data_IF_048175754327
#
_entry.id   IF_048175754327
#
_cell.length_a   1.000
_cell.length_b   1.000
_cell.length_c   1.000
_cell.angle_alpha   90.00
_cell.angle_beta   90.00
_cell.angle_gamma   90.00
#
_symmetry.space_group_name_H-M   'P 1'
#
loop_
_entity.id
_entity.type
_entity.pdbx_description
1 polymer ?
#
# COMPACT_ATOMS: atom_id res chain seq x y z
N UNK A 1 -5.10 11.42 -5.41
CA UNK A 1 -4.09 11.00 -4.16
C UNK A 1 -2.61 11.70 -4.59
N UNK A 2 -2.13 11.84 -3.65
CA UNK A 2 -0.52 13.06 -3.84
C UNK A 2 0.14 13.15 -2.73
N UNK A 3 1.78 12.90 -3.29
CA UNK A 3 2.27 12.86 -1.88
C UNK A 3 2.69 14.15 -2.14
N UNK A 4 3.09 14.23 -0.43
CA UNK A 4 3.44 15.11 0.04
C UNK A 4 4.63 15.46 -0.02
N UNK A 5 5.35 14.51 1.02
CA UNK A 5 6.44 14.28 1.34
C UNK A 5 6.88 12.95 1.68
N UNK A 6 8.27 12.30 1.21
CA UNK A 6 8.95 11.02 1.47
C UNK A 6 10.04 10.99 2.41
N UNK A 7 10.14 9.94 2.69
CA UNK A 7 11.27 9.57 4.07
C UNK A 7 11.75 8.43 3.90
N UNK A 8 13.17 8.22 3.64
CA UNK A 8 13.65 7.34 3.48
C UNK A 8 14.48 6.59 4.50
N UNK A 9 14.24 5.42 5.56
CA UNK A 9 14.93 4.64 6.54
C UNK A 9 15.56 3.60 5.95
N UNK A 10 16.75 3.88 6.09
CA UNK A 10 18.06 2.90 5.44
C UNK A 10 18.58 1.75 6.41
N UNK A 11 17.83 1.58 7.54
CA UNK A 11 17.82 0.69 8.38
C UNK A 11 17.08 0.74 9.38
N UNK A 12 17.00 -0.02 10.82
CA UNK A 12 16.03 0.20 12.06
C UNK A 12 15.48 1.73 11.95
N UNK A 13 14.32 1.49 12.37
CA UNK A 13 13.56 2.82 12.84
C UNK A 13 12.24 2.99 13.61
N UNK A 14 11.43 4.40 13.79
CA UNK A 14 10.57 4.24 14.68
C UNK A 14 8.93 2.99 14.23
N UNK A 15 9.17 2.44 12.99
CA UNK A 15 8.18 1.80 12.47
C UNK A 15 8.57 0.37 12.74
N UNK A 16 9.90 -0.08 12.40
CA UNK A 16 10.59 -1.70 12.17
C UNK A 16 11.98 -1.61 12.56
N UNK A 17 12.37 -3.06 12.46
CA UNK A 17 13.41 -3.28 12.53
C UNK A 17 13.92 -3.50 10.76
N UNK A 18 13.02 -3.66 9.48
CA UNK A 18 13.00 -3.38 8.52
C UNK A 18 13.36 -1.50 7.35
N UNK A 19 14.37 -2.10 6.72
CA UNK A 19 13.92 -0.88 5.30
C UNK A 19 12.81 -0.33 4.98
N UNK A 20 12.64 0.84 5.35
CA UNK A 20 10.92 1.00 4.96
C UNK A 20 11.45 2.59 4.32
N UNK A 21 10.21 2.89 3.51
CA UNK A 21 10.26 4.35 2.99
C UNK A 21 8.68 4.59 3.64
N UNK A 22 8.65 6.19 4.48
CA UNK A 22 7.20 6.52 4.63
C UNK A 22 7.04 7.73 3.39
N UNK A 23 5.87 7.45 2.92
CA UNK A 23 5.17 8.78 2.25
C UNK A 23 4.15 9.13 2.85
N UNK A 24 4.29 10.88 3.38
CA UNK A 24 2.79 11.73 3.50
C UNK A 24 2.04 12.30 2.34
N UNK A 25 0.76 11.77 2.89
CA UNK A 25 -0.07 11.77 1.32
C UNK A 25 -1.74 12.61 1.44
N UNK A 26 -1.93 12.83 0.81
CA UNK A 26 -3.56 13.72 0.63
C UNK A 26 -4.28 13.19 0.25
N UNK A 27 -5.10 12.00 0.68
CA UNK A 27 -6.36 11.71 -0.03
C UNK A 27 -7.30 12.35 -1.05
N UNK A 28 -7.20 13.67 -0.82
CA UNK A 28 -7.77 14.30 -2.09
C UNK A 28 -9.68 14.39 -1.84
N UNK A 29 -10.02 13.64 -0.46
CA UNK A 29 -11.58 13.61 -0.38
C UNK A 29 -11.85 12.11 -0.25
N UNK A 30 -11.15 11.34 -0.86
CA UNK A 30 -11.28 9.79 -1.15
C UNK A 30 -11.06 9.23 0.77
N UNK A 31 -10.48 10.10 1.80
CA UNK A 31 -10.19 9.31 3.01
C UNK A 31 -11.42 8.27 3.18
N UNK A 32 -12.49 8.17 3.30
CA UNK A 32 -13.78 7.82 4.11
C UNK A 32 -14.61 7.25 2.75
N UNK A 33 -13.90 6.82 1.35
CA UNK A 33 -15.14 6.03 0.50
C UNK A 33 -14.27 5.12 0.35
N UNK A 34 -15.10 3.38 1.03
CA UNK A 34 -14.51 2.78 0.66
C UNK A 34 -14.43 1.49 -0.27
N UNK A 35 -13.32 0.85 -0.83
CA UNK A 35 -13.00 0.21 -1.84
C UNK A 35 -14.11 -0.41 -2.97
N UNK A 36 -15.23 -0.98 -2.19
CA UNK A 36 -16.76 -1.86 -2.60
C UNK A 36 -17.70 -0.55 -3.17
N UNK A 37 -17.53 0.16 -2.65
CA UNK A 37 -18.32 1.85 -2.74
C UNK A 37 -17.71 1.83 -4.33
N UNK A 38 -16.64 1.19 -5.49
CA UNK A 38 -16.13 2.17 -6.80
C UNK A 38 -16.60 1.04 -6.98
N UNK A 39 -17.44 1.54 -8.70
CA UNK A 39 -18.19 0.31 -9.23
C UNK A 39 -16.37 -0.40 -9.86
N UNK A 40 -16.61 -1.90 -10.02
CA UNK A 40 -15.43 -2.66 -10.39
C UNK A 40 -14.07 -2.30 -9.83
N UNK A 41 -13.99 -1.44 -9.42
CA UNK A 41 -12.55 -1.23 -8.64
C UNK A 41 -12.05 -2.45 -7.97
N UNK A 42 -12.28 -3.71 -7.00
CA UNK A 42 -11.95 -4.52 -6.67
C UNK A 42 -11.49 -5.36 -8.03
N UNK A 43 -12.29 -5.83 -8.57
CA UNK A 43 -12.21 -6.67 -9.61
C UNK A 43 -11.00 -6.36 -10.16
N UNK A 44 -10.98 -5.16 -10.81
CA UNK A 44 -10.07 -4.59 -12.27
C UNK A 44 -9.07 -5.01 -11.30
N UNK A 45 -8.45 -4.28 -9.93
CA UNK A 45 -7.53 -4.09 -9.41
C UNK A 45 -6.83 -5.40 -9.12
N UNK A 46 -7.87 -6.54 -8.81
CA UNK A 46 -6.82 -8.10 -8.52
C UNK A 46 -6.79 -8.98 -9.96
N UNK A 47 -7.63 -8.51 -11.31
CA UNK A 47 -6.94 -8.77 -12.01
C UNK A 47 -5.77 -8.09 -12.74
N UNK A 48 -5.44 -6.89 -12.99
CA UNK A 48 -4.11 -6.32 -12.92
C UNK A 48 -2.52 -6.67 -11.94
N UNK A 49 -3.25 -6.98 -10.96
CA UNK A 49 -2.29 -7.23 -10.07
C UNK A 49 -2.52 -8.75 -9.04
N UNK A 50 -2.78 -9.59 -9.77
CA UNK A 50 -2.97 -11.21 -9.39
C UNK A 50 -2.16 -11.51 -7.89
N UNK A 51 -0.78 -11.17 -7.88
CA UNK A 51 -0.13 -11.17 -6.74
C UNK A 51 -0.40 -11.12 -5.52
N UNK A 52 -1.87 -9.96 -5.56
CA UNK A 52 -2.61 -9.37 -4.21
C UNK A 52 -3.36 -10.71 -3.83
N UNK A 53 -3.91 -11.81 -4.00
CA UNK A 53 -4.34 -12.78 -3.96
C UNK A 53 -3.39 -13.80 -2.89
N UNK A 54 -2.37 -13.18 -2.59
CA UNK A 54 -1.30 -14.10 -2.21
C UNK A 54 -0.87 -13.15 -0.67
N UNK A 55 -0.90 -11.34 -0.37
CA UNK A 55 -1.22 -10.89 0.24
C UNK A 55 -1.91 -11.42 1.75
N UNK A 56 -1.63 -11.08 2.76
CA UNK A 56 -2.07 -11.72 4.29
C UNK A 56 -2.48 -10.67 4.85
N UNK A 57 -2.55 -9.12 4.90
CA UNK A 57 -2.94 -8.56 5.57
C UNK A 57 -3.37 -8.60 7.09
N UNK A 58 -2.57 -8.93 7.54
CA UNK A 58 -2.80 -8.59 9.41
C UNK A 58 -3.49 -10.47 9.97
N UNK A 59 -3.76 -11.45 8.65
CA UNK A 59 -5.13 -12.26 8.75
C UNK A 59 -3.76 -12.97 8.42
N UNK A 60 -3.51 -14.14 9.41
CA UNK A 60 -2.70 -15.05 9.16
C UNK A 60 -2.79 -16.38 8.02
N UNK A 61 -3.22 -16.10 7.39
CA UNK A 61 -3.24 -16.76 5.67
C UNK A 61 -3.67 -16.57 4.58
N UNK A 62 -3.00 -17.19 3.02
CA UNK A 62 -3.15 -15.91 1.82
C UNK A 62 -4.65 -15.95 1.82
N UNK A 63 -4.92 -14.76 1.03
CA UNK A 63 -6.38 -14.70 0.65
C UNK A 63 -6.38 -13.19 1.77
N UNK A 64 -5.83 -13.17 2.64
CA UNK A 64 -6.40 -12.19 4.12
C UNK A 64 -6.74 -10.38 3.39
N UNK A 65 -6.05 -10.03 2.05
CA UNK A 65 -5.96 -8.81 1.92
C UNK A 65 -7.35 -8.42 0.97
N UNK A 66 -7.61 -9.86 0.02
CA UNK A 66 -8.55 -9.98 -1.08
C UNK A 66 -9.72 -9.99 -0.02
N UNK A 67 -9.87 -10.79 1.14
CA UNK A 67 -11.12 -10.73 1.85
C UNK A 67 -11.34 -9.33 2.28
N UNK A 68 -10.18 -8.09 2.70
CA UNK A 68 -10.85 -6.82 3.28
C UNK A 68 -10.53 -6.33 2.37
N UNK A 69 -10.43 -6.50 0.70
CA UNK A 69 -11.22 -5.87 -0.37
C UNK A 69 -12.65 -5.84 0.03
N UNK A 70 -12.97 -7.10 -0.22
CA UNK A 70 -14.36 -7.45 -0.21
C UNK A 70 -15.53 -6.67 0.70
N UNK A 71 -14.90 -6.76 2.03
CA UNK A 71 -15.74 -6.20 3.28
C UNK A 71 -15.55 -5.04 3.11
N UNK A 72 -14.72 -4.26 2.06
CA UNK A 72 -14.56 -2.60 2.11
C UNK A 72 -13.22 -2.11 2.79
N UNK A 73 -12.30 -1.45 1.66
CA UNK A 73 -11.33 -1.15 3.02
C UNK A 73 -11.01 0.53 1.99
N UNK A 74 -10.00 1.16 2.87
CA UNK A 74 -9.72 2.50 2.61
C UNK A 74 -8.94 2.38 1.22
N UNK A 75 -8.28 3.95 0.72
CA UNK A 75 -7.40 4.22 -0.36
C UNK A 75 -5.87 3.92 0.18
N UNK A 76 -5.53 4.95 1.41
CA UNK A 76 -4.49 4.34 2.20
C UNK A 76 -3.95 3.11 2.03
N UNK A 77 -4.83 1.80 2.57
CA UNK A 77 -4.45 0.78 2.81
C UNK A 77 -4.51 -0.13 1.51
N UNK A 78 -4.86 0.11 0.53
CA UNK A 78 -4.98 -0.35 -0.56
C UNK A 78 -3.80 0.08 -1.66
N UNK A 79 -3.61 1.49 -0.97
CA UNK A 79 -2.34 1.78 -1.68
C UNK A 79 -0.88 1.32 -1.32
N UNK A 80 -0.51 0.82 0.28
CA UNK A 80 0.01 0.29 0.59
C UNK A 80 0.35 -1.20 -0.25
N UNK A 81 -0.64 -1.68 -0.27
CA UNK A 81 -0.27 -3.12 -0.89
C UNK A 81 0.11 -3.39 -2.54
N UNK A 82 -0.90 -2.59 -2.75
CA UNK A 82 -0.64 -2.19 -4.29
C UNK A 82 1.25 -1.87 -4.47
N UNK A 83 1.84 -1.16 -3.30
CA UNK A 83 3.08 -0.64 -3.64
C UNK A 83 3.75 -1.87 -3.33
N UNK A 84 3.73 -2.71 -2.12
CA UNK A 84 4.23 -3.97 -1.71
C UNK A 84 3.91 -5.22 -3.10
N UNK A 85 3.06 -4.97 -3.46
CA UNK A 85 2.67 -6.09 -4.76
C UNK A 85 3.74 -5.83 -6.20
N UNK A 86 3.45 -4.58 -6.38
CA UNK A 86 4.57 -3.83 -7.51
C UNK A 86 6.11 -4.79 -7.43
N UNK A 87 6.90 -4.11 -5.77
CA UNK A 87 7.56 -5.66 -5.70
C UNK A 87 7.86 -6.45 -5.62
N UNK A 88 6.81 -7.27 -4.99
CA UNK A 88 6.69 -8.95 -5.27
C UNK A 88 6.65 -9.11 -6.59
N UNK A 89 6.23 -8.28 -7.69
CA UNK A 89 6.10 -8.81 -8.84
C UNK A 89 7.38 -8.87 -9.77
N UNK A 90 8.27 -7.90 -9.29
CA UNK A 90 9.62 -7.95 -9.87
C UNK A 90 10.75 -9.32 -8.73
N UNK A 91 10.09 -9.65 -8.06
CA UNK A 91 10.96 -10.79 -7.90
C UNK A 91 11.26 -10.69 -6.40
N UNK A 92 11.14 -9.39 -5.59
CA UNK A 92 11.49 -8.91 -4.54
C UNK A 92 10.62 -9.07 -3.51
N UNK A 93 11.35 -9.58 -2.50
CA UNK A 93 10.17 -10.65 -1.06
C UNK A 93 10.58 -8.96 0.19
N UNK A 94 9.27 -8.73 0.10
CA UNK A 94 8.62 -7.58 0.55
C UNK A 94 7.36 -7.67 1.49
N UNK A 95 6.46 -7.59 2.77
CA UNK A 95 5.89 -7.60 3.23
C UNK A 95 5.33 -6.41 4.55
N UNK A 96 6.10 -6.14 4.81
CA UNK A 96 5.56 -4.93 5.78
C UNK A 96 5.13 -4.05 5.40
N UNK A 97 4.20 -3.45 5.91
CA UNK A 97 3.46 -2.10 5.52
C UNK A 97 2.58 -1.70 6.58
N UNK A 98 2.08 -0.39 6.64
CA UNK A 98 1.14 -0.33 7.75
C UNK A 98 0.68 0.94 6.79
N UNK A 99 -0.47 1.93 7.24
CA UNK A 99 -0.67 3.01 6.40
C UNK A 99 -1.87 3.41 8.17
N UNK A 100 -1.69 4.87 8.07
CA UNK A 100 -2.37 5.71 9.55
C UNK A 100 -2.65 6.92 8.87
N UNK A 101 -3.75 7.30 10.10
CA UNK A 101 -4.26 9.16 9.94
C UNK A 101 -3.77 9.91 10.27
N UNK A 102 -3.42 10.68 10.10
CA UNK A 102 -2.38 12.00 10.69
C UNK A 102 -3.45 12.63 11.06
N UNK A 103 -4.49 13.37 10.01
CA UNK A 103 -5.46 14.26 10.49
C UNK A 103 -6.54 14.39 8.98
N UNK A 104 -7.62 13.99 8.70
CA UNK A 104 -8.55 14.23 7.98
C UNK A 104 -7.70 13.70 6.66
N UNK A 105 -7.50 13.81 5.57
CA UNK A 105 -7.54 13.37 4.43
C UNK A 105 -5.78 12.67 4.36
N UNK A 106 -5.28 13.39 4.98
CA UNK A 106 -3.75 13.36 5.36
C UNK A 106 -3.07 12.40 6.17
N UNK A 107 -2.66 11.21 5.37
CA UNK A 107 -2.44 9.71 5.77
C UNK A 107 -0.48 9.51 5.54
N UNK A 108 -0.07 9.11 6.56
CA UNK A 108 1.15 8.61 6.12
C UNK A 108 1.07 6.49 6.00
N UNK A 109 1.76 6.00 4.46
CA UNK A 109 2.00 5.25 4.46
C UNK A 109 3.64 4.89 4.46
N UNK A 110 3.61 3.47 5.35
CA UNK A 110 4.91 2.62 5.29
C UNK A 110 5.10 1.69 4.48
N UNK A 111 6.13 1.56 3.78
CA UNK A 111 6.12 0.04 3.20
C UNK A 111 7.97 -0.08 3.48
N UNK A 112 8.08 -1.72 3.22
CA UNK A 112 9.19 -2.38 3.16
C UNK A 112 9.77 -2.32 1.58
N UNK A 113 10.97 -1.70 1.64
CA UNK A 113 11.83 -1.59 0.09
C UNK A 113 13.21 -2.54 0.53
N UNK A 114 13.41 -3.23 -0.34
CA UNK A 114 15.14 -3.78 -0.41
C UNK A 114 16.00 -2.65 -1.57
N UNK A 115 15.69 -2.04 -2.83
CA UNK A 115 16.04 -1.40 -3.57
C UNK A 115 15.25 0.02 -3.70
N UNK A 116 16.23 1.31 -2.83
CA UNK A 116 15.59 2.28 -3.00
C UNK A 116 15.13 2.95 -4.20
N UNK A 117 15.40 2.69 -5.15
CA UNK A 117 14.87 3.00 -6.31
C UNK A 117 13.56 2.26 -6.72
N UNK A 118 13.55 1.32 -6.50
CA UNK A 118 12.68 0.27 -7.41
C UNK A 118 11.34 0.62 -5.86
N UNK A 119 12.00 0.83 -5.18
CA UNK A 119 10.73 1.27 -3.51
C UNK A 119 9.99 2.49 -4.65
N UNK A 120 10.93 3.51 -4.81
CA UNK A 120 10.15 4.79 -5.32
C UNK A 120 9.29 4.91 -6.19
N UNK A 121 10.18 4.26 -7.11
CA UNK A 121 9.12 3.78 -8.51
C UNK A 121 7.81 3.17 -8.67
N UNK A 122 7.96 1.94 -7.54
CA UNK A 122 6.44 1.62 -7.13
C UNK A 122 5.67 2.50 -6.30
N UNK A 123 6.07 3.36 -5.83
CA UNK A 123 5.03 3.77 -4.84
C UNK A 123 4.69 4.98 -6.01
N UNK A 124 4.91 5.12 -6.88
CA UNK A 124 4.84 6.36 -8.15
C UNK A 124 3.75 5.55 -8.99
N UNK A 125 3.94 4.42 -9.41
CA UNK A 125 3.35 3.21 -10.33
C UNK A 125 2.12 3.09 -9.09
N UNK A 126 2.00 2.94 -8.13
CA UNK A 126 0.55 2.64 -7.24
C UNK A 126 -0.03 3.49 -7.16
N UNK A 127 0.43 4.68 -7.57
CA UNK A 127 -0.32 6.34 -7.15
C UNK A 127 -1.34 6.80 -8.40
N UNK A 128 -0.82 6.28 -9.52
CA UNK A 128 -1.49 6.32 -11.28
C UNK A 128 -2.25 5.12 -11.61
N UNK A 129 -2.09 4.10 -10.43
CA UNK A 129 -3.19 2.95 -10.45
C UNK A 129 -4.82 3.41 -9.45
#
# INVERSE_FOLDING_TARGET
MKIINSTVYSGRNIHSHKKCIQLDVDLEGYSEIPSKNIKDFNKNLVEMLPILNTHRCGIDEEGGFVKRLKEGTYLAHICEHIILAIQNKLGIDVAYGKSREIKGDFYYIIFQYKYKGVGIESARLAIDI
#
